data_IF_817036337477
#
_entry.id   IF_817036337477
#
_cell.length_a   1.000
_cell.length_b   1.000
_cell.length_c   1.000
_cell.angle_alpha   90.00
_cell.angle_beta   90.00
_cell.angle_gamma   90.00
#
_symmetry.space_group_name_H-M   'P 1'
#
loop_
_entity.id
_entity.type
_entity.pdbx_description
1 polymer ?
#
# COMPACT_ATOMS: atom_id res chain seq x y z
N UNK A 1 -21.81 6.92 20.62
CA UNK A 1 -21.51 6.06 21.42
C UNK A 1 -20.02 6.26 21.77
N UNK A 2 -19.55 5.87 23.04
CA UNK A 2 -18.25 5.57 22.97
C UNK A 2 -17.63 4.73 22.59
N UNK A 3 -16.77 5.12 21.47
CA UNK A 3 -15.83 3.99 21.11
C UNK A 3 -14.60 3.09 22.06
N UNK A 4 -14.72 2.01 22.25
CA UNK A 4 -13.43 1.16 22.94
C UNK A 4 -12.45 0.80 22.16
N UNK A 5 -12.90 1.01 20.29
CA UNK A 5 -11.74 0.78 19.59
C UNK A 5 -11.14 1.80 19.15
N UNK A 6 -9.29 1.38 19.05
CA UNK A 6 -8.27 1.94 18.61
C UNK A 6 -7.80 1.84 17.44
N UNK A 7 -7.41 2.51 16.48
CA UNK A 7 -6.69 2.41 15.32
C UNK A 7 -5.64 2.83 14.90
N UNK A 8 -4.81 2.18 13.91
CA UNK A 8 -3.28 2.34 13.61
C UNK A 8 -3.74 2.19 12.12
N UNK A 9 -2.94 3.65 11.32
CA UNK A 9 -2.31 3.77 10.02
C UNK A 9 -1.40 3.81 9.97
N UNK A 10 -0.61 3.40 9.62
CA UNK A 10 0.97 3.24 9.11
C UNK A 10 1.39 2.98 7.76
N UNK A 11 2.10 4.39 7.12
CA UNK A 11 2.07 4.30 5.82
C UNK A 11 3.25 4.84 5.40
N UNK A 12 4.00 3.99 4.30
CA UNK A 12 5.09 4.09 3.81
C UNK A 12 5.51 4.84 2.21
N UNK A 13 6.18 5.77 2.24
CA UNK A 13 6.39 6.00 1.18
C UNK A 13 7.66 5.13 0.24
N UNK A 14 7.03 4.91 -1.01
CA UNK A 14 7.75 4.15 -1.91
C UNK A 14 8.53 4.97 -2.80
N UNK A 15 8.04 6.02 -3.43
CA UNK A 15 8.28 6.81 -4.24
C UNK A 15 7.49 7.67 -5.35
N UNK A 16 7.62 8.04 -6.34
CA UNK A 16 6.43 8.75 -6.82
C UNK A 16 5.54 7.66 -7.54
N UNK A 17 4.65 8.18 -7.77
CA UNK A 17 3.41 7.81 -8.65
C UNK A 17 3.86 8.15 -10.30
N UNK A 18 4.36 8.91 -10.53
CA UNK A 18 4.83 8.86 -11.83
C UNK A 18 5.85 7.87 -12.07
N UNK A 19 6.49 7.10 -11.54
CA UNK A 19 7.60 6.02 -11.76
C UNK A 19 7.02 4.73 -12.01
N UNK A 20 6.66 4.00 -12.92
CA UNK A 20 5.54 3.02 -13.47
C UNK A 20 6.44 1.81 -12.81
N UNK A 21 8.29 1.69 -12.89
CA UNK A 21 8.86 0.67 -11.93
C UNK A 21 8.47 0.47 -10.49
N UNK A 22 8.46 1.63 -9.55
CA UNK A 22 8.05 1.87 -8.46
C UNK A 22 6.70 1.43 -8.34
N UNK A 23 5.93 2.08 -8.85
CA UNK A 23 3.72 1.54 -8.88
C UNK A 23 4.09 -0.03 -9.12
N UNK A 24 4.72 -0.88 -10.11
CA UNK A 24 4.12 -2.16 -10.47
C UNK A 24 4.98 -2.77 -9.11
N UNK A 25 6.53 -2.22 -8.72
CA UNK A 25 6.90 -3.13 -7.97
C UNK A 25 5.92 -3.28 -6.56
N UNK A 26 5.25 -2.09 -5.96
CA UNK A 26 4.56 -1.65 -4.91
C UNK A 26 3.54 -2.68 -5.06
N UNK A 27 2.80 -2.76 -6.55
CA UNK A 27 1.29 -3.56 -6.78
C UNK A 27 1.80 -5.35 -6.54
N UNK A 28 3.13 -5.45 -7.05
CA UNK A 28 2.97 -7.09 -6.90
C UNK A 28 3.66 -7.21 -5.35
N UNK A 29 3.99 -6.07 -4.93
CA UNK A 29 4.46 -6.68 -2.97
C UNK A 29 2.83 -6.50 -2.38
N UNK A 30 1.70 -5.86 -2.75
CA UNK A 30 0.43 -5.72 -1.91
C UNK A 30 0.33 -7.12 -2.45
N UNK A 31 0.06 -7.84 -3.45
CA UNK A 31 -0.16 -9.22 -4.21
C UNK A 31 0.57 -10.35 -3.25
N UNK A 32 1.53 -10.48 -3.29
CA UNK A 32 2.69 -10.94 -2.46
C UNK A 32 2.16 -11.21 -0.95
N UNK A 33 1.74 -9.91 -0.30
CA UNK A 33 1.64 -9.75 0.69
C UNK A 33 0.30 -9.87 1.45
N UNK A 34 -0.85 -10.14 0.60
CA UNK A 34 -2.39 -9.77 0.65
C UNK A 34 -2.65 -11.29 1.67
N UNK A 35 -2.51 -12.31 1.26
CA UNK A 35 -2.89 -13.14 1.75
C UNK A 35 -1.88 -13.52 3.32
N UNK A 36 -0.59 -13.48 3.49
CA UNK A 36 0.29 -13.55 4.53
C UNK A 36 -0.26 -13.05 5.66
N UNK A 37 -0.21 -11.39 5.21
CA UNK A 37 -0.93 -10.48 6.23
C UNK A 37 -1.85 -10.55 6.66
N UNK A 38 -3.02 -11.18 5.87
CA UNK A 38 -4.42 -11.47 6.45
C UNK A 38 -4.68 -12.76 7.46
N UNK A 39 -3.72 -13.54 6.57
CA UNK A 39 -3.73 -14.89 8.00
C UNK A 39 -3.14 -14.73 9.22
N UNK A 40 -2.08 -14.03 9.18
CA UNK A 40 -1.18 -13.68 10.83
C UNK A 40 -1.74 -12.42 10.96
N UNK A 41 -2.20 -11.33 10.91
CA UNK A 41 -2.14 -9.63 11.83
C UNK A 41 -3.98 -10.05 12.11
N UNK A 42 -4.94 -10.86 10.86
CA UNK A 42 -6.13 -11.04 11.62
C UNK A 42 -6.86 -12.44 11.64
N UNK A 43 -6.01 -13.39 11.24
CA UNK A 43 -6.61 -14.60 11.92
C UNK A 43 -6.15 -15.60 12.68
N UNK A 44 -4.79 -15.13 12.96
CA UNK A 44 -3.78 -15.81 13.77
C UNK A 44 -3.85 -14.76 15.78
N UNK A 45 -3.04 -13.62 15.06
CA UNK A 45 -3.32 -13.03 15.86
C UNK A 45 -4.13 -12.26 16.53
N UNK A 46 -5.35 -12.53 15.69
CA UNK A 46 -6.79 -11.75 15.95
C UNK A 46 -6.61 -10.17 16.15
N UNK A 47 -5.95 -9.30 16.02
CA UNK A 47 -5.52 -7.86 16.05
C UNK A 47 -6.98 -7.56 15.58
N UNK A 48 -7.65 -7.21 15.19
CA UNK A 48 -8.79 -6.88 15.01
C UNK A 48 -9.96 -7.54 13.65
N UNK A 49 -11.40 -6.52 13.63
CA UNK A 49 -12.04 -7.26 12.58
C UNK A 49 -11.58 -6.42 10.74
N UNK A 50 -10.90 -5.65 11.20
CA UNK A 50 -10.87 -4.44 10.31
C UNK A 50 -9.14 -4.89 10.40
N UNK A 51 -8.40 -5.38 9.16
CA UNK A 51 -7.11 -5.65 8.72
C UNK A 51 -6.89 -5.34 7.19
N UNK A 52 -6.92 -3.91 6.85
CA UNK A 52 -6.46 -3.50 5.55
C UNK A 52 -4.92 -3.31 5.48
N UNK A 53 -4.74 -3.35 4.07
CA UNK A 53 -3.32 -3.65 3.91
C UNK A 53 -3.28 -2.93 2.29
N UNK A 54 -2.56 -2.30 1.51
CA UNK A 54 -1.83 -2.33 0.21
C UNK A 54 -2.20 -0.82 -0.38
N UNK A 55 -1.74 -0.72 -1.55
CA UNK A 55 -0.90 0.58 -2.23
C UNK A 55 -2.25 1.84 -1.93
N UNK A 56 -1.44 2.58 -1.29
CA UNK A 56 -2.32 4.38 -1.42
C UNK A 56 -1.70 5.14 -1.84
N UNK A 57 -1.94 5.48 -3.00
CA UNK A 57 -1.47 6.63 -4.00
C UNK A 57 -2.20 8.16 -3.66
N UNK A 58 -1.70 9.66 -2.96
CA UNK A 58 -1.58 10.44 -3.50
C UNK A 58 -1.68 11.01 -5.17
N UNK A 59 -1.86 12.17 -4.91
CA UNK A 59 -1.47 12.73 -6.71
C UNK A 59 -0.32 12.30 -7.45
N UNK A 60 1.03 12.41 -6.74
CA UNK A 60 2.26 12.42 -7.17
C UNK A 60 3.05 11.55 -6.30
N UNK A 61 2.88 10.87 -5.36
CA UNK A 61 3.33 10.04 -4.57
C UNK A 61 2.84 8.98 -4.95
N UNK A 62 3.69 7.37 -4.33
CA UNK A 62 3.37 6.52 -4.12
C UNK A 62 3.56 5.65 -2.57
N UNK A 63 2.84 4.69 -2.04
CA UNK A 63 3.20 4.18 -0.73
C UNK A 63 2.35 2.84 -0.43
N UNK A 64 2.88 2.39 0.56
CA UNK A 64 1.98 1.07 0.86
C UNK A 64 1.28 1.71 2.52
N UNK A 65 0.03 0.70 2.87
CA UNK A 65 -0.56 1.21 3.93
C UNK A 65 -0.76 -0.10 4.78
N UNK A 66 -0.94 -0.03 5.83
CA UNK A 66 -1.61 -1.17 7.00
C UNK A 66 -2.82 -0.46 7.95
N UNK A 67 -3.80 -0.22 8.05
CA UNK A 67 -4.86 0.12 8.55
C UNK A 67 -5.58 -1.20 9.66
N UNK A 68 -5.45 -1.31 10.54
CA UNK A 68 -6.00 -2.00 11.58
C UNK A 68 -6.48 -1.33 12.62
N UNK A 69 -8.09 -1.49 12.94
CA UNK A 69 -8.90 -1.20 13.73
C UNK A 69 -8.93 -2.54 15.22
N UNK A 70 -8.85 -2.40 16.09
CA UNK A 70 -8.93 -3.12 17.22
C UNK A 70 -9.33 -2.59 18.29
N UNK A 71 -9.31 -2.89 19.70
CA UNK A 71 -9.61 -2.95 20.78
C UNK A 71 -8.22 -3.03 21.42
N UNK A 72 -7.00 -3.49 20.92
CA UNK A 72 -5.83 -3.11 21.49
C UNK A 72 -5.02 -2.05 21.07
N UNK A 73 -4.25 -1.45 21.80
CA UNK A 73 -3.51 -0.15 21.67
C UNK A 73 -2.73 -0.14 20.40
N UNK A 74 -2.88 0.96 19.88
CA UNK A 74 -2.48 1.50 18.96
C UNK A 74 -1.01 0.96 18.56
N UNK A 75 0.03 1.88 19.78
CA UNK A 75 1.47 1.26 20.00
C UNK A 75 1.52 0.08 19.61
N UNK A 76 0.63 -1.27 20.24
CA UNK A 76 0.61 -2.68 19.95
C UNK A 76 0.48 -3.30 18.81
N UNK A 77 -0.23 -2.73 18.47
CA UNK A 77 -0.48 -2.74 16.94
C UNK A 77 0.27 -2.76 15.82
N UNK A 78 0.75 -1.23 15.95
CA UNK A 78 2.48 -0.69 15.37
C UNK A 78 3.26 -1.94 15.16
N UNK A 79 3.55 -2.04 16.39
CA UNK A 79 4.65 -2.95 16.75
C UNK A 79 4.64 -4.82 15.82
N UNK A 80 3.58 -5.24 15.85
CA UNK A 80 3.08 -6.08 15.53
C UNK A 80 3.12 -5.91 13.74
N UNK A 81 2.58 -4.54 13.05
CA UNK A 81 3.01 -5.05 11.51
C UNK A 81 4.54 -4.42 11.53
N UNK A 82 5.39 -3.96 12.22
CA UNK A 82 6.98 -4.02 12.02
C UNK A 82 7.34 -5.51 12.49
N UNK A 83 6.35 -6.53 13.27
CA UNK A 83 7.09 -8.13 13.52
C UNK A 83 6.81 -8.30 12.20
N UNK A 84 5.51 -8.50 11.63
CA UNK A 84 4.99 -9.07 10.54
C UNK A 84 5.66 -8.97 9.37
N UNK A 85 6.67 -7.50 9.05
CA UNK A 85 7.43 -6.93 8.03
C UNK A 85 8.88 -7.50 8.40
N UNK A 86 9.35 -8.10 9.40
CA UNK A 86 10.89 -8.52 9.41
C UNK A 86 10.68 -9.39 9.28
N UNK A 87 9.50 -10.59 9.87
CA UNK A 87 9.42 -11.87 9.33
C UNK A 87 9.34 -12.19 7.77
N UNK A 88 8.50 -11.30 7.26
CA UNK A 88 7.90 -11.23 5.70
C UNK A 88 9.27 -10.86 4.75
N UNK A 89 10.38 -10.44 5.25
CA UNK A 89 11.78 -10.45 4.85
C UNK A 89 11.96 -11.77 4.10
N UNK A 90 12.57 -12.57 5.08
CA UNK A 90 12.36 -14.35 5.05
C UNK A 90 11.37 -14.98 4.44
N UNK A 91 10.37 -14.75 4.21
CA UNK A 91 9.57 -15.51 3.63
C UNK A 91 10.14 -15.09 2.49
N UNK A 92 9.91 -13.80 1.96
CA UNK A 92 10.58 -13.14 0.23
C UNK A 92 11.32 -14.14 0.06
N UNK A 93 12.58 -14.14 0.70
CA UNK A 93 13.66 -14.50 0.01
C UNK A 93 13.57 -16.05 -0.32
N UNK A 94 12.77 -16.71 0.72
CA UNK A 94 12.84 -18.26 0.94
C UNK A 94 11.32 -18.64 -0.25
N UNK A 95 11.11 -17.67 -0.73
CA UNK A 95 9.73 -17.97 -1.86
C UNK A 95 10.26 -18.68 -3.70
N UNK A 96 9.73 -19.37 -3.76
CA UNK A 96 10.42 -20.11 -4.95
C UNK A 96 9.71 -19.02 -5.97
N UNK A 97 10.76 -19.70 -6.97
CA UNK A 97 10.60 -18.47 -8.32
C UNK A 97 9.21 -18.83 -9.59
N UNK A 98 8.72 -20.07 -8.96
CA UNK A 98 7.45 -20.67 -9.47
C UNK A 98 6.11 -19.78 -8.95
N UNK A 99 6.10 -19.66 -7.46
CA UNK A 99 5.08 -18.84 -6.37
C UNK A 99 5.81 -17.41 -6.82
N UNK A 100 6.68 -16.87 -7.13
CA UNK A 100 6.30 -15.42 -7.60
C UNK A 100 5.96 -15.28 -8.92
N UNK A 101 6.51 -15.95 -9.97
CA UNK A 101 5.85 -16.41 -11.55
C UNK A 101 4.18 -16.31 -11.45
N UNK A 102 3.80 -17.25 -10.79
CA UNK A 102 2.62 -17.48 -10.07
C UNK A 102 1.52 -15.97 -9.52
N UNK A 103 2.09 -14.94 -8.53
CA UNK A 103 1.70 -13.78 -8.21
C UNK A 103 2.12 -13.24 -9.36
N UNK A 104 2.52 -12.68 -10.42
CA UNK A 104 2.71 -11.91 -11.31
C UNK A 104 2.03 -12.10 -12.09
N UNK A 105 1.84 -13.25 -12.69
CA UNK A 105 0.85 -14.10 -13.59
C UNK A 105 -0.76 -13.34 -13.18
N UNK A 106 -0.91 -13.67 -12.10
CA UNK A 106 -1.95 -13.41 -10.95
C UNK A 106 -2.32 -11.93 -11.57
N UNK A 107 -1.44 -10.96 -10.88
CA UNK A 107 -1.47 -9.48 -10.92
C UNK A 107 -1.41 -9.09 -12.62
N UNK A 108 -0.99 -10.10 -13.52
CA UNK A 108 -1.42 -9.41 -14.95
C UNK A 108 -2.65 -9.27 -15.18
N UNK A 109 -3.25 -10.72 -14.89
CA UNK A 109 -4.44 -10.97 -15.13
C UNK A 109 -5.49 -10.08 -14.60
N UNK A 110 -5.34 -9.71 -13.30
CA UNK A 110 -6.34 -8.76 -12.49
C UNK A 110 -6.10 -7.72 -13.03
N UNK A 111 -5.16 -6.98 -13.25
CA UNK A 111 -4.46 -5.75 -14.30
C UNK A 111 -5.25 -5.36 -15.20
N UNK A 112 -5.24 -6.75 -16.78
CA UNK A 112 -6.49 -7.07 -17.92
C UNK A 112 -7.53 -7.25 -17.83
N UNK A 113 -8.47 -7.36 -16.67
CA UNK A 113 -9.46 -7.80 -16.56
C UNK A 113 -10.79 -6.57 -17.07
N UNK A 114 -11.50 -6.86 -17.90
CA UNK A 114 -12.13 -6.00 -18.36
C UNK A 114 -13.36 -5.54 -17.40
N UNK A 115 -13.31 -4.05 -17.77
CA UNK A 115 -14.64 -3.52 -16.84
C UNK A 115 -15.87 -4.22 -16.61
N UNK A 116 -16.55 -4.60 -15.62
CA UNK A 116 -17.53 -5.12 -15.42
C UNK A 116 -18.64 -4.44 -16.10
N UNK A 117 -18.79 -3.05 -15.29
CA UNK A 117 -20.11 -1.98 -15.65
C UNK A 117 -19.22 -1.09 -16.02
N UNK A 118 -20.20 -0.42 -16.75
CA UNK A 118 -19.41 1.10 -17.08
C UNK A 118 -19.72 2.43 -16.21
N UNK A 119 -20.00 1.95 -15.14
CA UNK A 119 -19.30 2.86 -14.01
C UNK A 119 -17.90 2.75 -13.49
N UNK A 120 -17.36 1.71 -13.64
CA UNK A 120 -15.95 1.17 -13.30
C UNK A 120 -15.25 1.26 -14.12
N UNK A 121 -15.42 1.49 -15.35
CA UNK A 121 -14.15 2.08 -16.49
C UNK A 121 -14.54 3.47 -16.37
N UNK A 122 -15.87 4.36 -16.23
CA UNK A 122 -16.09 5.98 -15.71
C UNK A 122 -14.84 5.98 -14.71
N UNK A 123 -15.67 5.59 -14.07
CA UNK A 123 -14.65 5.85 -12.65
C UNK A 123 -12.50 5.38 -12.87
N UNK A 124 -12.66 4.65 -13.52
CA UNK A 124 -11.33 4.23 -13.89
C UNK A 124 -10.70 5.71 -14.69
N UNK A 125 -11.19 5.93 -15.92
CA UNK A 125 -10.87 7.09 -16.95
C UNK A 125 -10.84 8.21 -16.09
N UNK A 126 -12.15 8.80 -15.47
CA UNK A 126 -11.95 9.80 -14.63
C UNK A 126 -10.90 9.71 -13.74
N UNK A 127 -10.29 8.87 -13.01
CA UNK A 127 -9.08 8.90 -12.13
C UNK A 127 -7.85 9.40 -13.12
N UNK A 128 -7.99 9.24 -14.48
CA UNK A 128 -6.42 9.88 -15.25
C UNK A 128 -6.81 11.13 -15.63
N UNK A 129 -8.35 11.48 -15.51
CA UNK A 129 -8.78 12.59 -15.81
C UNK A 129 -7.97 13.96 -14.67
N UNK A 130 -8.71 13.25 -13.76
CA UNK A 130 -8.81 14.51 -12.54
C UNK A 130 -7.29 13.99 -11.65
N UNK A 131 -6.25 13.09 -12.05
CA UNK A 131 -5.02 12.79 -11.19
C UNK A 131 -3.89 13.54 -12.88
N UNK A 132 -4.44 14.38 -13.32
CA UNK A 132 -3.56 14.85 -14.65
C UNK A 132 -2.60 14.41 -15.54
N UNK A 133 -2.52 12.34 -14.90
CA UNK A 133 -1.54 11.56 -15.85
C UNK A 133 -2.09 11.49 -17.39
N UNK A 134 -3.39 11.75 -17.87
CA UNK A 134 -4.16 10.91 -18.65
C UNK A 134 -3.41 9.54 -19.58
N UNK A 135 -3.14 8.74 -18.08
CA UNK A 135 -2.25 7.07 -18.80
C UNK A 135 -3.77 6.21 -18.65
N UNK A 136 -4.63 6.36 -19.89
CA UNK A 136 -5.84 5.68 -20.23
C UNK A 136 -5.02 4.39 -20.61
N UNK A 137 -4.43 3.83 -20.56
CA UNK A 137 -3.61 2.97 -20.68
C UNK A 137 -2.22 2.14 -19.72
N UNK A 138 -3.16 2.59 -18.64
CA UNK A 138 -2.25 2.25 -17.73
C UNK A 138 -2.23 0.82 -17.39
N UNK A 139 -3.68 0.37 -17.41
CA UNK A 139 -3.24 -1.21 -17.45
C UNK A 139 -2.45 -2.34 -17.86
N UNK A 140 -2.21 -1.41 -19.51
CA UNK A 140 -1.78 -2.68 -20.19
C UNK A 140 -0.35 -2.34 -20.12
N UNK A 141 -0.08 -1.03 -19.42
CA UNK A 141 1.78 -0.68 -19.56
C UNK A 141 1.99 -1.23 -18.02
N UNK A 142 1.23 -1.22 -17.04
CA UNK A 142 1.78 -1.72 -15.78
C UNK A 142 1.80 -3.46 -15.80
N UNK A 143 0.77 -3.72 -16.31
CA UNK A 143 0.81 -5.34 -16.85
C UNK A 143 2.27 -5.54 -17.62
N UNK A 144 2.68 -4.92 -18.65
CA UNK A 144 3.92 -5.08 -19.54
C UNK A 144 4.81 -4.49 -18.71
N UNK A 145 5.10 -4.06 -17.89
CA UNK A 145 6.11 -3.58 -16.69
C UNK A 145 5.80 -4.92 -15.53
N UNK A 146 5.16 -5.03 -15.16
CA UNK A 146 5.30 -6.62 -13.92
C UNK A 146 5.75 -7.66 -14.71
N UNK A 147 5.56 -7.78 -16.32
CA UNK A 147 6.09 -9.15 -16.85
C UNK A 147 7.77 -9.49 -16.82
N UNK A 148 8.13 -8.02 -16.49
CA UNK A 148 10.19 -7.78 -16.28
C UNK A 148 10.20 -7.46 -14.86
N UNK A 149 9.82 -7.36 -14.32
CA UNK A 149 9.86 -7.77 -12.90
C UNK A 149 10.83 -9.07 -12.28
N UNK A 150 11.81 -8.92 -11.85
CA UNK A 150 12.41 -10.01 -11.39
C UNK A 150 12.26 -10.28 -9.83
N UNK A 151 12.37 -11.44 -9.11
CA UNK A 151 12.14 -11.74 -7.73
C UNK A 151 13.54 -10.64 -6.76
N UNK A 152 14.58 -10.71 -7.19
CA UNK A 152 15.86 -10.13 -6.38
C UNK A 152 15.15 -8.27 -6.89
N UNK A 153 14.93 -7.69 -7.76
CA UNK A 153 14.53 -6.20 -7.74
C UNK A 153 13.30 -5.98 -6.80
N UNK A 154 12.48 -7.22 -6.48
CA UNK A 154 11.09 -6.90 -5.78
C UNK A 154 11.43 -7.21 -3.98
N UNK A 155 12.21 -7.90 -4.14
CA UNK A 155 13.41 -8.54 -2.61
C UNK A 155 14.09 -6.93 -2.09
N UNK A 156 14.76 -6.65 -3.09
CA UNK A 156 15.72 -5.24 -2.81
C UNK A 156 14.70 -4.22 -2.56
N UNK A 157 13.78 -4.07 -3.27
CA UNK A 157 12.58 -2.96 -3.15
C UNK A 157 11.72 -3.10 -1.23
N UNK A 158 11.25 -4.25 -1.64
CA UNK A 158 10.71 -4.16 -0.12
C UNK A 158 11.93 -3.94 1.14
N UNK A 159 13.75 -4.46 1.10
CA UNK A 159 14.04 -4.35 1.77
C UNK A 159 14.32 -2.98 1.96
N UNK A 160 14.32 -2.08 0.81
CA UNK A 160 14.33 -0.77 0.88
C UNK A 160 13.29 0.01 1.54
N UNK A 161 12.12 0.29 1.40
CA UNK A 161 10.87 0.47 1.43
C UNK A 161 10.66 0.31 2.63
N UNK A 162 10.48 -0.80 3.12
CA UNK A 162 9.47 -1.41 4.09
C UNK A 162 9.69 -2.57 5.28
N UNK A 163 10.88 -2.60 5.25
CA UNK A 163 11.68 -3.96 6.09
C UNK A 163 11.95 -2.59 7.05
N UNK A 164 12.08 -3.36 8.29
CA UNK A 164 11.92 -2.52 9.60
C UNK A 164 13.98 -2.19 9.99
N UNK A 165 14.92 -3.02 9.31
CA UNK A 165 16.13 -2.85 9.41
C UNK A 165 16.91 -1.95 8.35
N UNK A 166 15.95 -1.69 7.83
CA UNK A 166 16.36 -0.42 6.46
C UNK A 166 16.46 0.67 6.97
N UNK A 167 17.42 1.68 7.17
CA UNK A 167 17.88 3.48 6.89
C UNK A 167 17.25 4.10 6.00
N UNK A 168 16.22 3.46 4.95
CA UNK A 168 16.00 4.52 3.58
C UNK A 168 14.47 4.71 3.43
N UNK A 169 13.78 3.91 4.20
CA UNK A 169 12.58 3.51 4.73
C UNK A 169 12.00 4.95 5.50
N UNK A 170 10.56 5.71 4.64
CA UNK A 170 10.04 6.87 5.41
C UNK A 170 8.63 6.50 5.61
N UNK A 171 8.46 6.54 6.99
CA UNK A 171 7.20 5.60 7.33
C UNK A 171 6.64 7.23 8.17
N UNK A 172 5.21 6.92 8.33
CA UNK A 172 4.06 7.73 8.63
C UNK A 172 3.55 6.99 9.45
N UNK A 173 3.16 7.46 10.98
CA UNK A 173 2.22 5.92 11.67
C UNK A 173 1.08 7.15 12.51
N UNK A 174 -0.23 6.86 12.22
CA UNK A 174 -1.15 7.53 12.92
C UNK A 174 -1.94 6.80 13.44
N UNK A 175 -1.87 6.90 15.36
CA UNK A 175 -2.79 6.31 16.39
C UNK A 175 -3.64 7.28 17.02
N UNK A 176 -4.54 6.60 17.00
CA UNK A 176 -6.41 7.05 16.81
C UNK A 176 -6.43 6.35 17.91
N UNK A 177 -6.44 7.04 19.33
CA UNK A 177 -7.33 6.11 20.74
C UNK A 177 -8.75 6.18 21.12
N UNK A 178 -8.80 5.43 21.66
CA UNK A 178 -9.67 4.93 22.08
C UNK A 178 -10.73 6.16 22.68
N UNK A 179 -11.75 6.20 23.24
CA UNK A 179 -12.22 7.48 24.09
C UNK A 179 -12.41 6.86 25.75
N UNK A 180 -12.65 5.03 25.50
CA UNK A 180 -12.59 4.42 26.78
C UNK A 180 -12.10 3.00 26.18
N UNK A 181 -10.67 2.73 27.72
CA UNK A 181 -10.23 1.46 27.86
C UNK A 181 -10.99 0.47 27.58
N UNK A 182 -10.85 -0.34 26.99
CA UNK A 182 -11.42 -1.73 27.02
C UNK A 182 -11.12 -2.70 27.90
N UNK A 183 -12.03 -3.18 28.80
CA UNK A 183 -11.66 -4.54 29.74
C UNK A 183 -10.88 -5.31 29.20
N UNK A 184 -9.90 -6.11 29.73
CA UNK A 184 -9.03 -6.97 29.22
C UNK A 184 -7.85 -6.71 27.72
N UNK A 185 -7.65 -5.36 27.97
CA UNK A 185 -7.15 -5.43 26.90
C UNK A 185 -5.28 -5.98 27.15
N UNK A 186 -4.86 -5.96 28.10
CA UNK A 186 -3.57 -6.42 28.76
C UNK A 186 -3.64 -7.83 28.00
N UNK A 187 -4.48 -8.58 28.66
CA UNK A 187 -4.63 -10.19 28.17
C UNK A 187 -4.56 -10.10 26.30
N UNK A 188 -5.82 -9.76 26.09
CA UNK A 188 -5.69 -9.84 25.01
C UNK A 188 -4.19 -9.33 23.88
N UNK A 189 -3.81 -8.63 24.59
CA UNK A 189 -2.33 -8.42 23.43
C UNK A 189 -1.37 -9.19 23.85
N UNK A 190 -1.21 -9.99 25.28
CA UNK A 190 -0.58 -11.37 25.55
C UNK A 190 -0.74 -12.36 25.17
N UNK A 191 -2.23 -12.58 24.77
CA UNK A 191 -2.98 -13.69 23.97
C UNK A 191 -2.09 -13.55 22.57
N UNK A 192 -2.66 -12.36 21.57
CA UNK A 192 -1.96 -12.29 20.30
C UNK A 192 -0.32 -12.34 20.52
N UNK A 193 0.41 -11.93 21.31
CA UNK A 193 1.81 -12.10 21.09
C UNK A 193 2.20 -13.29 21.07
N UNK A 194 1.29 -14.42 21.59
CA UNK A 194 1.70 -15.70 22.40
C UNK A 194 1.49 -16.60 20.67
N UNK A 195 0.59 -15.57 20.17
CA UNK A 195 -0.27 -16.85 18.81
C UNK A 195 0.77 -16.24 17.69
N UNK A 196 2.07 -14.74 17.85
CA UNK A 196 2.44 -14.73 17.29
C UNK A 196 3.78 -15.56 15.94
N UNK A 197 4.14 -16.94 16.64
CA UNK A 197 5.00 -17.68 16.49
C UNK A 197 6.00 -17.14 16.00
N UNK A 198 7.15 -17.24 16.68
CA UNK A 198 8.68 -17.08 16.16
C UNK A 198 8.78 -15.91 15.46
N UNK A 199 7.92 -14.40 15.89
CA UNK A 199 8.09 -13.49 14.82
C UNK A 199 9.47 -13.07 15.45
N UNK A 200 10.24 -12.08 14.80
CA UNK A 200 11.35 -11.65 15.02
C UNK A 200 10.91 -10.09 15.75
N UNK A 201 12.25 -9.75 16.78
CA UNK A 201 11.84 -8.86 17.19
C UNK A 201 11.19 -7.40 16.46
N UNK A 202 10.15 -6.80 16.31
CA UNK A 202 9.70 -5.51 15.81
C UNK A 202 10.43 -4.69 15.62
N UNK A 203 12.08 -4.25 15.52
CA UNK A 203 12.88 -3.88 16.13
C UNK A 203 12.52 -2.57 16.87
N UNK A 204 12.70 -1.18 16.60
CA UNK A 204 13.20 -0.30 17.76
C UNK A 204 12.21 1.30 16.78
N UNK A 205 11.91 0.43 15.85
CA UNK A 205 10.91 1.76 14.53
C UNK A 205 9.59 2.19 15.51
N UNK A 206 9.05 1.84 16.61
CA UNK A 206 7.98 2.41 17.21
C UNK A 206 8.42 3.13 18.29
N UNK A 207 9.09 2.80 18.96
CA UNK A 207 10.19 2.96 19.76
C UNK A 207 10.95 4.89 19.35
N UNK A 208 11.38 4.45 18.72
CA UNK A 208 12.22 5.91 18.31
C UNK A 208 12.02 6.71 17.31
N UNK A 209 10.69 6.43 17.25
CA UNK A 209 9.73 7.56 16.42
C UNK A 209 9.94 8.74 16.80
N UNK A 210 9.88 10.12 16.37
CA UNK A 210 9.64 11.13 16.53
C UNK A 210 7.89 11.48 16.25
N UNK A 211 7.67 12.04 17.66
CA UNK A 211 6.37 12.39 17.77
C UNK A 211 5.85 13.85 17.32
N UNK A 212 4.97 13.79 16.00
CA UNK A 212 4.39 15.02 15.33
C UNK A 212 3.56 15.50 16.57
N UNK A 213 3.81 16.90 17.09
CA UNK A 213 3.00 17.75 17.76
C UNK A 213 2.30 18.73 17.12
N UNK A 214 2.95 19.45 15.98
CA UNK A 214 2.45 20.14 15.28
C UNK A 214 2.50 19.64 13.81
N UNK A 215 1.02 19.51 13.16
CA UNK A 215 1.51 18.78 12.14
C UNK A 215 1.80 20.07 10.69
N UNK A 216 1.07 21.27 10.89
CA UNK A 216 1.42 22.45 10.23
C UNK A 216 3.37 22.34 10.03
N UNK A 217 3.86 22.27 11.31
CA UNK A 217 5.21 23.28 11.51
C UNK A 217 6.13 22.04 10.62
N UNK A 218 5.02 20.33 11.22
CA UNK A 218 6.44 19.85 10.51
C UNK A 218 5.84 19.89 9.11
N UNK A 219 4.74 19.63 8.03
CA UNK A 219 4.81 19.70 6.49
C UNK A 219 5.57 20.78 6.41
N UNK A 220 6.13 21.98 6.86
CA UNK A 220 7.01 22.79 6.85
C UNK A 220 8.53 22.35 6.28
N UNK A 221 8.87 21.48 7.17
CA UNK A 221 10.11 21.22 7.13
C UNK A 221 10.05 19.68 6.06
N UNK A 222 9.33 19.94 5.41
CA UNK A 222 9.10 18.77 4.25
C UNK A 222 9.28 19.19 2.51
N UNK A 223 10.13 18.41 2.05
CA UNK A 223 10.35 19.05 0.68
C UNK A 223 8.98 18.75 -0.03
N UNK A 224 8.40 19.52 -0.89
CA UNK A 224 6.62 19.23 -1.72
C UNK A 224 7.51 18.07 -2.96
N UNK A 225 6.63 17.26 -3.51
CA UNK A 225 7.16 16.78 -4.22
C UNK A 225 6.33 17.56 -5.99
N UNK A 226 7.15 17.36 -7.22
CA UNK A 226 7.05 17.98 -8.02
C UNK A 226 5.26 17.92 -8.56
N UNK A 227 4.66 18.56 -8.89
CA UNK A 227 3.35 18.53 -9.58
C UNK A 227 3.23 17.46 -10.54
N UNK A 228 2.15 16.67 -10.74
CA UNK A 228 1.97 15.63 -11.97
C UNK A 228 2.27 15.93 -13.26
N UNK A 229 2.89 15.05 -14.13
CA UNK A 229 3.05 15.08 -15.34
C UNK A 229 2.69 14.37 -16.43
N UNK A 230 1.79 14.87 -16.95
CA UNK A 230 0.95 14.42 -18.03
C UNK A 230 1.95 13.07 -18.69
N UNK A 231 1.75 11.90 -19.13
CA UNK A 231 2.28 11.12 -19.78
C UNK A 231 1.94 11.15 -20.82
N UNK A 232 1.18 11.73 -21.94
CA UNK A 232 0.92 12.04 -23.08
C UNK A 232 0.31 13.95 -22.85
N UNK A 233 0.70 14.77 -23.76
CA UNK A 233 0.24 15.86 -23.84
C UNK A 233 -1.28 15.78 -24.20
N UNK A 234 -2.27 16.91 -23.64
CA UNK A 234 -3.40 17.24 -23.65
C UNK A 234 -4.35 16.85 -25.15
N UNK A 235 -3.15 18.07 -25.64
CA UNK A 235 -2.69 18.01 -27.14
C UNK A 235 -3.32 16.84 -27.83
N UNK A 236 -3.00 15.72 -27.97
CA UNK A 236 -2.51 14.32 -28.56
C UNK A 236 -3.66 14.00 -28.38
N UNK A 237 -4.96 14.47 -27.38
CA UNK A 237 -6.72 13.75 -27.33
C UNK A 237 -7.34 15.01 -28.36
N UNK A 238 -7.01 15.93 -28.78
CA UNK A 238 -7.74 17.29 -29.72
C UNK A 238 -8.02 16.49 -30.84
N UNK A 239 -8.62 15.38 -30.94
CA UNK A 239 -9.21 15.12 -32.40
C UNK A 239 -10.15 16.09 -32.97
N UNK A 240 -9.62 17.37 -33.28
CA UNK A 240 -9.99 18.63 -33.60
C UNK A 240 -10.61 18.14 -35.14
N UNK A 241 -10.89 16.67 -35.89
CA UNK A 241 -11.68 16.64 -37.01
C UNK A 241 -12.56 14.93 -36.99
N UNK A 242 -13.24 15.30 -35.82
CA UNK A 242 -14.09 14.39 -36.46
C UNK A 242 -14.88 15.21 -37.23
N UNK A 243 -15.14 14.58 -38.83
CA UNK A 243 -15.86 15.24 -39.40
C UNK A 243 -17.57 14.01 -39.58
N UNK A 244 -18.11 14.84 -38.61
CA UNK A 244 -19.56 14.68 -39.03
C UNK A 244 -20.03 13.87 -40.04
N UNK A 245 -19.78 12.83 -40.68
CA UNK A 245 -19.99 12.84 -41.96
C UNK A 245 -21.84 12.35 -41.95
N UNK A 246 -22.03 13.05 -42.97
CA UNK A 246 -23.94 13.27 -42.62
C UNK A 246 -24.27 11.98 -42.75
N UNK A 247 -25.40 11.91 -41.45
CA UNK A 247 -26.54 10.98 -41.56
C UNK A 247 -27.03 12.07 -42.66
N UNK A 248 -27.30 11.88 -44.14
CA UNK A 248 -28.06 12.05 -45.21
C UNK A 248 -28.10 11.30 -45.71
N UNK A 249 -30.07 10.81 -45.78
CA UNK A 249 -30.55 10.07 -46.50
C UNK A 249 -31.37 8.94 -45.71
#
# INVERSE_FOLDING_TARGET
PKNVNHCVETWFYVGSREDRDVRTKTLLLEQMLSEPAFDQLRTKEQLGYIVWRGTRDFKTTCGFRFLIQSEMTAEFLDSRIEAFLMRYADTLEKMSETEFEGHKQSLIVQRLAMFQTLDAESVHHFTQITNEYYDFESAQRDAAQIKLLTKPEVIEFFNQRLNPASTQRARLSIHLQAQVKAGGVDKRQEEAQKKADEEPSPGDAVKTAEEITDVSLYRVGLTASSGARPVKDIHEYEDMNVALEGVSG
#
